data_IF_539419666746
#
_entry.id   IF_539419666746
#
_cell.length_a   1.000
_cell.length_b   1.000
_cell.length_c   1.000
_cell.angle_alpha   90.00
_cell.angle_beta   90.00
_cell.angle_gamma   90.00
#
_symmetry.space_group_name_H-M   'P 1'
#
loop_
_entity.id
_entity.type
_entity.pdbx_description
1 polymer ?
#
# COMPACT_ATOMS: atom_id res chain seq x y z
N UNK A 1 -12.98 4.37 -23.39
CA UNK A 1 -13.31 3.87 -22.31
C UNK A 1 -12.82 3.74 -21.12
N UNK A 2 -12.60 3.96 -19.65
CA UNK A 2 -11.71 3.85 -18.89
C UNK A 2 -11.21 2.60 -18.45
N UNK A 3 -10.52 1.97 -18.51
CA UNK A 3 -9.98 0.52 -18.03
C UNK A 3 -9.66 0.36 -16.49
N UNK A 4 -8.44 1.33 -15.78
CA UNK A 4 -7.79 1.72 -14.98
C UNK A 4 -7.79 3.34 -14.63
N UNK A 5 -8.22 2.64 -12.63
CA UNK A 5 -8.06 4.06 -12.17
C UNK A 5 -6.66 4.28 -11.50
N UNK A 6 -6.27 5.64 -11.22
CA UNK A 6 -5.13 5.37 -10.19
C UNK A 6 -5.38 6.38 -9.08
N UNK A 7 -5.67 5.28 -8.04
CA UNK A 7 -6.26 6.32 -6.80
C UNK A 7 -4.71 6.15 -6.34
N UNK A 8 -5.16 8.23 -6.21
CA UNK A 8 -4.07 8.80 -4.84
C UNK A 8 -4.21 9.20 -3.99
N UNK A 9 -4.34 8.96 -2.68
CA UNK A 9 -4.08 9.91 -1.38
C UNK A 9 -3.18 10.91 -1.14
N UNK A 10 -3.95 12.37 -0.82
CA UNK A 10 -3.18 13.30 -0.61
C UNK A 10 -2.90 14.15 0.67
N UNK A 11 -2.15 14.39 1.61
CA UNK A 11 -2.38 15.00 2.71
C UNK A 11 -1.54 15.76 3.38
N UNK A 12 -1.65 17.04 2.32
CA UNK A 12 0.11 17.92 3.16
C UNK A 12 0.96 17.28 2.40
N UNK A 13 0.82 17.42 1.07
CA UNK A 13 2.38 16.98 0.47
C UNK A 13 2.48 18.20 -0.61
N UNK A 14 2.17 19.17 -0.77
CA UNK A 14 2.64 20.58 -1.44
C UNK A 14 3.56 20.34 -1.68
N UNK A 15 4.55 20.11 -1.38
CA UNK A 15 6.54 19.87 -1.85
C UNK A 15 6.82 18.97 -2.89
N UNK A 16 5.36 17.59 -3.01
CA UNK A 16 6.02 16.60 -3.66
C UNK A 16 4.89 16.59 -4.76
N UNK A 17 3.71 17.00 -4.49
CA UNK A 17 2.66 16.79 -4.79
C UNK A 17 2.47 16.43 -6.42
N UNK A 18 2.66 18.20 -7.05
CA UNK A 18 2.72 17.96 -8.58
C UNK A 18 3.96 17.34 -9.28
N UNK A 19 4.77 17.03 -8.50
CA UNK A 19 5.93 15.69 -9.08
C UNK A 19 5.61 14.30 -8.98
N UNK A 20 4.82 14.21 -8.48
CA UNK A 20 4.39 12.66 -8.13
C UNK A 20 3.23 12.71 -9.04
N UNK A 21 2.21 12.86 -9.41
CA UNK A 21 1.06 13.43 -10.01
C UNK A 21 1.68 13.28 -11.21
N UNK A 22 2.41 14.46 -11.83
CA UNK A 22 2.90 14.19 -13.18
C UNK A 22 3.82 12.90 -13.49
N UNK A 23 4.58 12.47 -12.59
CA UNK A 23 5.39 11.04 -13.13
C UNK A 23 4.23 9.81 -13.20
N UNK A 24 2.96 9.86 -12.81
CA UNK A 24 2.02 9.46 -13.18
C UNK A 24 1.40 9.25 -14.25
N UNK A 25 0.70 10.84 -14.02
CA UNK A 25 -0.12 10.97 -15.44
C UNK A 25 0.19 11.49 -16.84
N UNK A 26 1.83 11.59 -16.64
CA UNK A 26 2.57 11.58 -18.11
C UNK A 26 2.66 10.24 -18.92
N UNK A 27 2.35 9.16 -18.22
CA UNK A 27 3.05 7.80 -18.78
C UNK A 27 1.98 7.00 -18.70
N UNK A 28 0.66 7.34 -18.67
CA UNK A 28 -0.90 6.78 -19.02
C UNK A 28 -1.27 7.51 -20.29
N UNK A 29 -2.16 6.05 -20.73
CA UNK A 29 -2.91 6.78 -21.96
C UNK A 29 -4.83 7.01 -21.88
N UNK A 30 -5.73 7.45 -22.35
CA UNK A 30 -6.99 7.37 -22.02
C UNK A 30 -7.54 6.09 -21.44
N UNK A 31 -6.97 5.04 -21.47
CA UNK A 31 -7.72 4.28 -21.12
C UNK A 31 -7.45 3.87 -19.36
N UNK A 32 -6.63 4.89 -18.75
CA UNK A 32 -6.40 5.74 -17.34
C UNK A 32 -7.46 6.70 -16.89
N UNK A 33 -7.52 6.46 -16.23
CA UNK A 33 -7.68 7.80 -14.90
C UNK A 33 -6.84 7.65 -14.07
N UNK A 34 -6.81 9.53 -12.99
CA UNK A 34 -6.20 9.36 -11.70
C UNK A 34 -7.14 10.51 -11.38
N UNK A 35 -7.56 9.39 -10.04
CA UNK A 35 -8.21 9.69 -9.03
C UNK A 35 -7.91 10.55 -8.13
N UNK A 36 -7.65 11.91 -7.09
CA UNK A 36 -7.26 12.67 -5.95
C UNK A 36 -8.10 12.45 -4.97
N UNK A 37 -7.54 12.08 -4.11
CA UNK A 37 -8.20 12.29 -2.72
C UNK A 37 -7.65 13.36 -1.60
N UNK A 38 -8.06 14.23 -1.74
CA UNK A 38 -7.61 15.26 -0.53
C UNK A 38 -8.12 14.94 0.80
N UNK A 39 -7.15 14.95 1.64
CA UNK A 39 -7.19 14.45 2.82
C UNK A 39 -7.71 15.86 3.83
N UNK A 40 -7.62 16.85 3.20
CA UNK A 40 -8.42 18.29 4.08
C UNK A 40 -6.81 18.93 4.34
N UNK A 41 -6.03 19.09 3.22
CA UNK A 41 -4.94 19.59 3.31
C UNK A 41 -4.98 21.01 3.40
N UNK A 42 -3.86 21.80 4.15
CA UNK A 42 -4.18 23.22 4.51
C UNK A 42 -2.37 23.80 3.97
N UNK A 43 -1.97 23.03 3.29
CA UNK A 43 -0.45 23.37 3.03
C UNK A 43 -0.56 24.30 1.17
N UNK A 44 -1.67 24.43 0.59
CA UNK A 44 -1.16 24.39 -0.71
C UNK A 44 -1.69 23.70 -1.52
N UNK A 45 -1.67 22.23 -1.56
CA UNK A 45 -1.76 21.26 -2.17
C UNK A 45 -3.34 21.23 -2.41
N UNK A 46 -4.45 21.62 -2.54
CA UNK A 46 -5.82 22.07 -2.95
C UNK A 46 -5.44 22.58 -4.38
N UNK A 47 -4.48 24.22 -4.26
CA UNK A 47 -4.68 24.31 -5.42
C UNK A 47 -3.79 24.21 -6.63
N UNK A 48 -2.91 23.63 -6.33
CA UNK A 48 -1.98 22.61 -6.67
C UNK A 48 -2.68 21.44 -8.14
N UNK A 49 -3.56 21.04 -6.55
CA UNK A 49 -4.68 19.48 -7.94
C UNK A 49 -5.64 20.23 -8.38
N UNK A 50 -5.88 21.94 -8.27
CA UNK A 50 -6.82 22.03 -9.39
C UNK A 50 -6.21 22.52 -10.54
N UNK A 51 -5.37 22.84 -10.38
CA UNK A 51 -4.21 23.12 -11.58
C UNK A 51 -3.67 22.00 -12.59
N UNK A 52 -3.62 20.90 -12.14
CA UNK A 52 -3.19 19.81 -12.46
C UNK A 52 -4.77 19.18 -13.12
N UNK A 53 -5.92 19.55 -12.71
CA UNK A 53 -7.19 18.88 -13.16
C UNK A 53 -7.73 19.69 -14.12
N UNK A 54 -7.01 21.19 -14.23
CA UNK A 54 -6.95 21.93 -15.17
C UNK A 54 -6.36 21.44 -16.69
N UNK A 55 -5.39 21.23 -16.20
CA UNK A 55 -4.03 20.81 -17.15
C UNK A 55 -4.49 19.22 -17.73
N UNK A 56 -4.53 18.54 -17.24
CA UNK A 56 -5.07 16.87 -17.24
C UNK A 56 -6.18 16.29 -16.96
N UNK A 57 -7.19 16.79 -18.56
CA UNK A 57 -8.44 16.03 -18.54
C UNK A 57 -9.18 14.19 -18.00
N UNK A 58 -7.93 13.51 -17.67
CA UNK A 58 -7.97 12.26 -17.15
C UNK A 58 -7.72 12.76 -15.61
N UNK A 59 -7.27 13.61 -15.21
CA UNK A 59 -7.03 13.48 -13.90
C UNK A 59 -7.95 13.99 -12.98
N UNK A 60 -8.83 13.81 -11.94
CA UNK A 60 -9.88 14.47 -11.24
C UNK A 60 -9.58 14.12 -9.79
N UNK A 61 -9.61 15.72 -8.89
CA UNK A 61 -9.40 15.83 -7.37
C UNK A 61 -11.04 16.00 -6.72
N UNK A 62 -10.68 15.05 -5.84
CA UNK A 62 -11.86 15.02 -4.85
C UNK A 62 -11.22 15.97 -3.30
N UNK A 63 -11.86 17.33 -3.54
CA UNK A 63 -11.83 17.83 -2.47
C UNK A 63 -12.37 18.43 -1.42
N UNK A 64 -13.63 17.60 -1.63
CA UNK A 64 -14.81 17.62 -0.24
C UNK A 64 -14.97 16.26 -0.20
N UNK A 65 -14.33 15.67 0.47
CA UNK A 65 -14.76 14.75 1.73
C UNK A 65 -15.20 14.84 2.62
N UNK A 66 -16.37 13.70 3.01
CA UNK A 66 -17.42 14.05 4.22
C UNK A 66 -16.05 13.79 5.95
N UNK A 67 -16.30 14.30 6.48
CA UNK A 67 -15.56 13.94 7.82
C UNK A 67 -15.41 12.58 8.76
N UNK A 68 -16.27 11.68 8.20
CA UNK A 68 -16.71 10.60 8.54
C UNK A 68 -15.28 9.47 8.51
N UNK A 69 -14.14 9.67 7.57
CA UNK A 69 -13.18 9.21 6.80
C UNK A 69 -11.91 10.01 7.19
N UNK A 70 -12.08 10.29 8.19
CA UNK A 70 -10.49 11.01 8.74
C UNK A 70 -9.24 10.56 8.65
N UNK A 71 -8.89 9.22 8.06
CA UNK A 71 -8.28 8.33 7.90
C UNK A 71 -7.46 8.18 6.64
N UNK A 72 -6.36 7.38 6.51
CA UNK A 72 -5.88 7.25 5.11
C UNK A 72 -6.81 6.21 4.66
N UNK A 73 -7.17 4.94 5.35
CA UNK A 73 -8.15 3.89 4.69
C UNK A 73 -9.33 4.23 4.20
N UNK A 74 -9.96 5.54 4.66
CA UNK A 74 -10.75 6.01 4.51
C UNK A 74 -11.06 7.32 3.33
N UNK A 75 -9.37 7.35 2.89
CA UNK A 75 -9.27 8.43 1.42
C UNK A 75 -8.91 7.59 0.51
N UNK A 76 -8.52 6.31 1.14
CA UNK A 76 -8.47 4.74 -0.05
C UNK A 76 -9.65 4.64 -0.34
N UNK A 77 -10.58 4.73 0.38
CA UNK A 77 -11.80 3.75 0.28
C UNK A 77 -12.81 4.61 -0.48
N UNK A 78 -13.01 5.77 -0.18
CA UNK A 78 -13.55 7.46 -1.49
C UNK A 78 -12.80 7.23 -2.76
N UNK A 79 -11.35 6.71 -2.61
CA UNK A 79 -10.74 6.99 -4.10
C UNK A 79 -11.16 5.62 -4.97
N UNK A 80 -11.44 4.37 -4.29
CA UNK A 80 -12.17 3.06 -4.83
C UNK A 80 -13.62 3.40 -5.38
N UNK A 81 -14.39 4.22 -4.34
CA UNK A 81 -15.56 3.93 -4.53
C UNK A 81 -15.91 5.56 -6.12
N UNK A 82 -15.06 5.97 -5.90
CA UNK A 82 -15.19 7.38 -7.12
C UNK A 82 -14.46 6.60 -8.63
N UNK A 83 -13.55 5.70 -8.46
CA UNK A 83 -13.09 5.15 -9.72
C UNK A 83 -13.89 4.74 -10.81
N UNK A 84 -13.95 5.23 -11.82
CA UNK A 84 -14.35 4.71 -12.64
C UNK A 84 -14.19 3.16 -13.92
N UNK A 85 -12.44 2.80 -13.22
CA UNK A 85 -12.13 2.15 -13.83
C UNK A 85 -12.48 0.54 -13.49
N UNK A 86 -12.87 -0.33 -14.44
CA UNK A 86 -12.78 -1.68 -13.93
C UNK A 86 -11.52 -2.84 -12.70
N UNK A 87 -10.12 -2.01 -12.98
CA UNK A 87 -8.88 -2.33 -11.97
C UNK A 87 -8.78 -0.85 -11.28
N UNK A 88 -8.04 -0.69 -10.37
CA UNK A 88 -7.46 0.20 -9.75
C UNK A 88 -6.47 0.00 -8.68
N UNK A 89 -5.52 0.54 -9.61
CA UNK A 89 -4.01 1.02 -8.67
C UNK A 89 -4.20 1.60 -7.66
N UNK A 90 -3.90 1.22 -6.19
CA UNK A 90 -3.91 1.96 -5.05
C UNK A 90 -2.22 1.68 -4.43
N UNK A 91 -2.23 2.70 -3.59
CA UNK A 91 -0.91 2.93 -2.60
C UNK A 91 0.24 3.01 -3.19
N UNK A 92 0.09 4.22 -4.76
CA UNK A 92 0.47 4.93 -4.99
C UNK A 92 0.66 6.22 -4.63
N UNK A 93 1.62 6.31 -3.70
CA UNK A 93 1.65 7.37 -2.45
C UNK A 93 2.50 9.01 -2.97
N UNK A 94 1.68 10.15 -2.73
CA UNK A 94 1.97 11.35 -3.40
C UNK A 94 3.40 12.28 -2.91
N UNK A 95 4.64 11.57 -2.47
CA UNK A 95 5.65 11.54 -2.28
C UNK A 95 6.49 10.88 -2.97
N UNK A 96 6.12 9.69 -3.76
CA UNK A 96 7.35 9.05 -4.39
C UNK A 96 6.95 9.83 -6.28
N UNK A 97 8.33 9.57 -6.77
CA UNK A 97 8.37 9.77 -8.14
C UNK A 97 8.54 8.59 -8.95
N UNK A 98 7.30 7.62 -9.88
CA UNK A 98 7.57 6.60 -10.73
C UNK A 98 8.30 6.69 -11.98
N UNK A 99 8.80 5.52 -12.30
CA UNK A 99 9.52 5.86 -13.13
C UNK A 99 9.01 5.48 -14.28
N UNK A 100 9.12 6.11 -15.64
CA UNK A 100 8.61 5.86 -16.59
C UNK A 100 8.36 4.72 -17.54
N UNK A 101 6.98 4.32 -17.32
CA UNK A 101 6.63 2.68 -18.43
C UNK A 101 6.14 2.01 -16.88
N UNK A 102 6.59 1.88 -16.16
CA UNK A 102 6.36 1.20 -15.05
C UNK A 102 4.82 0.50 -14.50
N UNK A 103 3.97 2.13 -14.73
CA UNK A 103 2.65 1.41 -14.62
C UNK A 103 1.58 0.87 -15.59
N UNK A 104 2.25 1.14 -16.53
CA UNK A 104 1.57 0.56 -17.81
C UNK A 104 1.71 -1.29 -17.72
N UNK A 105 3.56 -1.28 -17.88
CA UNK A 105 4.26 -2.55 -17.44
C UNK A 105 3.55 -2.64 -16.36
N UNK A 106 3.15 -2.53 -15.21
CA UNK A 106 2.31 -3.44 -13.96
C UNK A 106 0.90 -3.91 -14.65
N UNK A 107 0.33 -3.33 -15.17
CA UNK A 107 -1.13 -3.21 -15.58
C UNK A 107 -0.93 -4.72 -16.50
N UNK A 108 0.42 -4.52 -17.54
CA UNK A 108 0.87 -5.76 -18.70
C UNK A 108 1.02 -7.17 -17.50
N UNK A 109 1.84 -7.19 -16.72
CA UNK A 109 2.22 -8.23 -15.98
C UNK A 109 0.96 -8.39 -14.98
N UNK A 110 -0.19 -7.58 -14.28
CA UNK A 110 -1.09 -8.61 -14.04
C UNK A 110 -2.06 -8.86 -14.88
N UNK A 111 -2.40 -8.62 -16.00
CA UNK A 111 -3.39 -9.71 -16.89
C UNK A 111 -2.61 -10.85 -17.58
N UNK A 112 -1.44 -10.70 -17.62
CA UNK A 112 -0.60 -12.05 -18.06
C UNK A 112 -0.72 -13.12 -17.07
N UNK A 113 -0.77 -12.83 -15.75
CA UNK A 113 -1.18 -13.76 -14.43
C UNK A 113 -2.70 -13.73 -14.27
N UNK A 114 -3.55 -12.95 -14.70
CA UNK A 114 -4.90 -12.81 -14.37
C UNK A 114 -5.28 -13.70 -15.66
N UNK A 115 -4.83 -14.30 -16.44
CA UNK A 115 -4.78 -15.00 -18.06
C UNK A 115 -5.47 -16.48 -17.33
N UNK A 116 -4.38 -16.95 -16.18
CA UNK A 116 -4.59 -18.35 -15.75
C UNK A 116 -4.84 -18.85 -14.44
N UNK A 117 -5.00 -17.18 -13.72
CA UNK A 117 -5.72 -17.52 -12.28
C UNK A 117 -7.54 -17.49 -12.52
N UNK A 118 -8.25 -17.53 -13.22
CA UNK A 118 -9.94 -17.79 -12.98
C UNK A 118 -10.42 -17.55 -11.95
N UNK A 119 -9.92 -16.10 -11.13
CA UNK A 119 -10.43 -15.60 -10.12
C UNK A 119 -9.69 -14.50 -10.09
N UNK A 120 -10.73 -13.58 -9.23
CA UNK A 120 -9.89 -11.84 -8.99
C UNK A 120 -8.98 -12.00 -7.96
N UNK A 121 -7.97 -11.59 -8.05
CA UNK A 121 -6.70 -11.37 -7.31
C UNK A 121 -6.42 -9.76 -6.78
N UNK A 122 -5.52 -9.39 -5.61
CA UNK A 122 -4.80 -8.44 -5.86
C UNK A 122 -3.43 -8.63 -5.73
N UNK A 123 -2.57 -7.88 -6.76
CA UNK A 123 -1.46 -8.11 -7.22
C UNK A 123 -0.57 -7.32 -6.22
N UNK A 124 0.33 -7.23 -5.48
CA UNK A 124 1.19 -6.20 -4.37
C UNK A 124 2.46 -6.42 -5.15
N UNK A 125 2.78 -5.27 -5.48
CA UNK A 125 4.09 -4.66 -5.69
C UNK A 125 4.66 -4.01 -4.43
N UNK A 126 5.86 -3.66 -4.34
CA UNK A 126 6.44 -2.70 -3.49
C UNK A 126 6.21 -1.28 -3.89
N UNK A 127 5.06 -0.50 -3.66
CA UNK A 127 5.02 0.60 -3.91
C UNK A 127 4.02 0.94 -5.26
N UNK A 128 3.64 0.15 -5.46
CA UNK A 128 2.74 -0.33 -6.71
C UNK A 128 1.76 -1.59 -6.50
N UNK A 129 0.54 -1.47 -6.36
CA UNK A 129 -0.31 -2.37 -6.43
C UNK A 129 -1.64 -2.35 -7.41
N UNK A 130 -2.50 -3.71 -7.71
CA UNK A 130 -3.60 -3.33 -8.31
C UNK A 130 -4.40 -4.67 -8.03
N UNK A 131 -5.53 -4.14 -8.18
CA UNK A 131 -6.87 -5.10 -8.19
C UNK A 131 -8.20 -4.87 -8.72
N UNK A 132 -9.16 -6.05 -9.21
CA UNK A 132 -10.49 -5.72 -9.90
C UNK A 132 -11.22 -4.58 -8.52
N UNK A 133 -11.66 -3.44 -9.38
CA UNK A 133 -12.59 -2.57 -8.68
C UNK A 133 -13.31 -3.16 -6.94
N UNK A 134 -14.05 -4.08 -7.73
CA UNK A 134 -15.18 -4.98 -6.92
C UNK A 134 -14.27 -5.76 -5.99
N UNK A 135 -13.18 -6.52 -6.10
CA UNK A 135 -12.28 -7.12 -5.22
C UNK A 135 -12.20 -5.90 -3.96
N UNK A 136 -11.44 -4.50 -4.08
CA UNK A 136 -11.03 -3.85 -3.24
C UNK A 136 -12.31 -3.20 -2.46
N UNK A 137 -13.84 -3.42 -3.30
CA UNK A 137 -15.05 -2.95 -2.74
C UNK A 137 -15.82 -3.68 -1.55
N UNK A 138 -15.22 -5.34 -1.85
CA UNK A 138 -15.59 -5.85 -1.21
C UNK A 138 -14.44 -5.93 0.31
N UNK A 139 -13.40 -5.79 0.00
CA UNK A 139 -12.40 -5.30 0.94
C UNK A 139 -12.17 -3.98 1.27
N UNK A 140 -13.32 -3.04 2.14
CA UNK A 140 -12.61 -1.94 2.42
C UNK A 140 -11.79 -1.94 3.22
N UNK A 141 -10.62 -0.58 3.34
CA UNK A 141 -9.88 -0.28 4.17
C UNK A 141 -10.71 0.23 5.30
N UNK A 142 -9.65 -0.23 6.84
CA UNK A 142 -10.64 -0.24 7.80
C UNK A 142 -10.34 1.67 8.02
N UNK A 143 -10.98 2.12 9.21
CA UNK A 143 -10.94 3.83 9.56
C UNK A 143 -9.92 3.70 10.81
N UNK A 144 -8.50 2.59 10.74
CA UNK A 144 -7.67 2.76 11.12
C UNK A 144 -6.59 3.81 11.01
N UNK A 145 -6.05 4.58 12.29
CA UNK A 145 -4.96 5.83 12.13
C UNK A 145 -4.02 5.36 11.26
N UNK A 146 -3.18 4.30 11.08
CA UNK A 146 -2.25 3.67 10.13
C UNK A 146 -2.10 1.89 10.56
N UNK A 147 -2.26 1.76 9.32
CA UNK A 147 -1.31 0.17 9.10
C UNK A 147 -2.90 -0.88 8.47
N UNK A 148 -3.87 0.19 7.74
CA UNK A 148 -5.01 -0.12 7.11
C UNK A 148 -4.47 -1.29 5.96
N UNK A 149 -3.39 -0.34 5.53
CA UNK A 149 -3.08 -1.63 4.58
C UNK A 149 -2.76 -2.86 4.70
N UNK A 150 -2.27 -3.25 6.35
CA UNK A 150 -1.87 -4.47 6.46
C UNK A 150 -2.97 -5.06 7.16
N UNK A 151 -3.88 -4.63 7.68
CA UNK A 151 -5.71 -5.42 7.73
C UNK A 151 -5.94 -5.68 5.99
N UNK A 152 -6.20 -5.19 5.19
CA UNK A 152 -6.16 -5.50 4.08
C UNK A 152 -5.65 -6.77 3.30
N UNK A 153 -4.30 -6.60 3.68
CA UNK A 153 -3.69 -7.61 3.19
C UNK A 153 -3.98 -9.27 3.89
N UNK A 154 -3.76 -8.90 5.70
CA UNK A 154 -4.64 -9.99 6.18
C UNK A 154 -5.90 -10.23 5.56
N UNK A 155 -6.95 -9.73 5.15
CA UNK A 155 -7.94 -10.59 4.86
C UNK A 155 -8.01 -11.07 3.66
N UNK A 156 -6.82 -10.74 2.54
CA UNK A 156 -7.06 -11.15 1.42
C UNK A 156 -6.13 -12.60 1.36
N UNK A 157 -4.96 -12.64 2.15
CA UNK A 157 -4.28 -14.05 2.25
C UNK A 157 -5.10 -14.83 2.97
N UNK A 158 -5.96 -14.41 4.14
CA UNK A 158 -6.58 -15.61 4.64
C UNK A 158 -8.00 -16.09 3.15
N UNK A 159 -8.04 -15.47 1.83
CA UNK A 159 -9.09 -15.38 1.13
C UNK A 159 -7.88 -15.97 0.37
N UNK A 160 -7.20 -16.50 0.13
CA UNK A 160 -5.69 -16.77 -1.04
C UNK A 160 -6.16 -15.48 -1.98
N UNK A 161 -6.71 -14.52 -1.88
CA UNK A 161 -7.12 -13.32 -3.19
C UNK A 161 -5.57 -12.40 -3.10
N UNK A 162 -4.23 -12.43 -2.71
CA UNK A 162 -3.56 -11.60 -2.73
C UNK A 162 -2.22 -12.56 -3.16
N UNK A 163 -1.50 -12.28 -4.65
CA UNK A 163 -0.02 -12.66 -5.19
C UNK A 163 0.51 -11.20 -4.41
N UNK A 164 1.99 -11.63 -4.02
CA UNK A 164 2.88 -11.14 -3.63
C UNK A 164 4.28 -10.87 -4.56
N UNK A 165 4.43 -9.72 -5.98
CA UNK A 165 5.50 -10.02 -6.81
C UNK A 165 6.71 -9.46 -6.20
N UNK A 166 8.04 -9.91 -6.06
CA UNK A 166 9.01 -9.45 -5.97
C UNK A 166 9.73 -8.93 -7.37
N UNK A 167 10.38 -7.68 -7.12
CA UNK A 167 10.60 -6.71 -8.16
C UNK A 167 11.85 -5.51 -7.91
N UNK A 168 12.38 -4.71 -8.62
CA UNK A 168 12.91 -3.77 -8.78
C UNK A 168 12.38 -2.82 -7.87
N UNK A 169 12.61 -1.48 -7.77
CA UNK A 169 12.08 0.10 -7.89
C UNK A 169 11.54 0.32 -8.55
N UNK A 170 10.48 0.75 -8.62
CA UNK A 170 9.21 1.32 -9.62
C UNK A 170 9.39 2.97 -9.33
N UNK A 171 9.75 3.49 -8.15
CA UNK A 171 10.03 4.74 -8.20
C UNK A 171 11.29 5.07 -7.11
N UNK A 172 11.10 6.12 -6.46
CA UNK A 172 12.21 7.14 -5.80
C UNK A 172 11.12 8.26 -4.97
N UNK A 173 11.40 8.01 -3.64
CA UNK A 173 10.75 8.72 -2.81
C UNK A 173 11.79 10.31 -3.13
N UNK A 174 10.74 11.55 -3.45
CA UNK A 174 10.67 12.60 -3.92
C UNK A 174 10.90 13.54 -2.27
N UNK A 175 10.13 13.34 -1.23
CA UNK A 175 9.87 13.76 0.35
C UNK A 175 9.42 13.33 0.81
N UNK A 176 9.84 12.70 2.30
CA UNK A 176 9.27 12.34 3.06
C UNK A 176 10.05 12.50 4.29
N UNK A 177 10.72 13.11 4.84
CA UNK A 177 11.97 13.55 6.10
C UNK A 177 10.70 13.52 7.25
N UNK A 178 10.22 12.64 7.99
CA UNK A 178 10.27 12.32 9.19
C UNK A 178 11.09 12.83 10.14
N UNK A 179 10.61 13.42 11.09
CA UNK A 179 11.57 13.84 12.36
C UNK A 179 11.34 12.31 13.57
N UNK A 180 12.64 12.41 14.05
CA UNK A 180 12.28 11.44 15.19
C UNK A 180 11.47 11.05 15.57
N UNK A 181 10.35 12.74 16.19
CA UNK A 181 8.63 12.28 17.10
C UNK A 181 7.79 11.98 16.10
N UNK A 182 7.74 12.34 15.22
CA UNK A 182 6.61 12.05 14.14
C UNK A 182 7.20 10.56 14.06
N UNK A 183 8.17 10.20 13.88
CA UNK A 183 8.33 8.34 13.99
C UNK A 183 8.22 7.69 14.67
N UNK A 184 8.37 8.36 16.48
CA UNK A 184 8.05 7.59 17.19
C UNK A 184 6.51 7.27 17.84
N UNK A 185 5.83 8.52 17.12
CA UNK A 185 4.38 8.32 16.99
C UNK A 185 3.60 7.49 16.26
N UNK A 186 3.91 7.40 15.20
CA UNK A 186 3.62 6.45 14.16
C UNK A 186 4.03 4.93 14.68
N UNK A 187 5.06 4.74 15.50
CA UNK A 187 5.38 3.44 15.96
C UNK A 187 4.32 3.67 17.22
N UNK A 188 4.09 4.21 17.93
CA UNK A 188 3.13 4.26 18.93
C UNK A 188 1.73 4.05 18.33
N UNK A 189 1.39 4.44 17.02
CA UNK A 189 0.08 4.47 16.73
C UNK A 189 -0.20 3.11 15.97
N UNK A 190 0.79 2.31 15.24
CA UNK A 190 1.03 1.21 14.76
C UNK A 190 0.42 -0.19 15.74
N UNK A 191 1.32 0.14 16.67
CA UNK A 191 0.91 -0.68 18.04
C UNK A 191 0.05 -0.96 18.51
N UNK A 192 -0.62 0.27 18.57
CA UNK A 192 -2.28 0.83 18.82
C UNK A 192 -3.59 -0.07 17.56
N UNK A 193 -2.93 0.32 16.56
CA UNK A 193 -3.50 -0.26 15.16
C UNK A 193 -3.67 -1.80 14.86
N UNK A 194 -2.54 -2.60 15.88
CA UNK A 194 -2.10 -4.01 15.81
C UNK A 194 -2.74 -4.33 16.74
N UNK A 195 -3.30 -3.61 17.91
CA UNK A 195 -4.45 -4.42 19.03
C UNK A 195 -5.90 -4.39 18.32
N UNK A 196 -5.94 -2.88 17.36
CA UNK A 196 -7.56 -2.73 17.13
C UNK A 196 -7.70 -3.66 16.02
N UNK A 197 -6.39 -4.68 15.60
CA UNK A 197 -6.88 -5.41 14.53
C UNK A 197 -6.45 -7.07 14.83
N UNK A 198 -6.49 -7.12 16.48
CA UNK A 198 -6.80 -8.79 17.27
C UNK A 198 -5.85 -9.06 17.75
N UNK A 199 -4.36 -8.25 17.44
CA UNK A 199 -3.09 -9.07 17.88
C UNK A 199 -2.87 -9.16 19.20
N UNK A 200 -2.96 -10.37 20.14
CA UNK A 200 -3.12 -10.35 21.58
C UNK A 200 -1.69 -9.84 22.23
N UNK A 201 -1.94 -9.49 23.24
CA UNK A 201 -0.68 -8.60 24.33
C UNK A 201 0.06 -10.11 24.52
N UNK A 202 -0.52 -11.08 24.85
CA UNK A 202 0.71 -12.26 24.54
C UNK A 202 1.47 -12.42 23.75
N UNK A 203 0.82 -12.21 22.40
CA UNK A 203 1.82 -12.48 21.33
C UNK A 203 2.88 -11.43 20.96
N UNK A 204 2.57 -10.11 21.78
CA UNK A 204 3.23 -8.67 20.84
C UNK A 204 4.45 -8.67 21.75
N UNK A 205 3.92 -8.84 23.48
CA UNK A 205 5.40 -9.20 24.51
C UNK A 205 6.01 -10.17 24.02
N UNK A 206 5.75 -11.26 23.65
CA UNK A 206 6.67 -12.15 23.18
C UNK A 206 7.35 -11.81 21.95
N UNK A 207 6.98 -11.25 20.89
CA UNK A 207 7.36 -10.76 19.89
C UNK A 207 8.61 -9.78 20.14
N UNK A 208 8.36 -9.03 21.04
CA UNK A 208 9.07 -8.15 21.84
C UNK A 208 10.92 -8.41 22.28
N UNK A 209 10.52 -9.64 22.80
CA UNK A 209 11.51 -10.32 23.00
C UNK A 209 12.39 -11.03 22.21
N UNK A 210 11.24 -11.96 21.06
CA UNK A 210 12.09 -12.83 20.19
C UNK A 210 11.27 -12.19 18.56
N UNK A 211 11.92 -11.36 18.21
CA UNK A 211 11.74 -11.04 17.02
C UNK A 211 12.43 -11.40 15.72
N UNK A 212 11.63 -12.42 15.05
CA UNK A 212 12.02 -12.49 13.61
C UNK A 212 12.15 -11.66 12.53
N UNK A 213 13.43 -10.99 11.77
CA UNK A 213 13.41 -9.96 11.34
C UNK A 213 13.43 -10.36 9.60
N UNK A 214 12.07 -10.17 8.97
CA UNK A 214 11.51 -10.24 7.18
C UNK A 214 11.97 -8.92 6.50
N UNK A 215 12.74 -7.65 7.04
CA UNK A 215 12.82 -6.84 6.82
C UNK A 215 11.70 -6.29 5.54
N UNK A 216 10.29 -6.82 5.96
CA UNK A 216 9.46 -6.43 5.67
C UNK A 216 8.55 -5.54 6.28
N UNK A 217 8.33 -4.56 5.51
CA UNK A 217 7.65 -3.21 6.60
C UNK A 217 8.47 -2.71 7.49
N UNK A 218 9.98 -2.92 7.86
CA UNK A 218 10.80 -2.58 9.05
C UNK A 218 12.19 -2.62 8.26
N UNK A 219 13.05 -1.06 9.15
CA UNK A 219 14.39 -0.54 8.64
C UNK A 219 15.22 -1.57 9.78
N UNK A 220 16.19 -2.00 9.11
CA UNK A 220 17.32 -2.03 9.27
C UNK A 220 18.28 -1.04 10.87
N UNK A 221 18.28 -1.05 11.84
CA UNK A 221 18.95 0.20 12.71
C UNK A 221 20.25 -0.43 13.23
N UNK A 222 20.68 -1.54 12.77
CA UNK A 222 21.91 -2.44 13.78
C UNK A 222 21.62 -2.71 14.86
N UNK A 223 22.52 -3.57 15.35
CA UNK A 223 22.53 -4.58 16.72
C UNK A 223 22.48 -3.19 17.67
N UNK A 224 22.94 -2.67 17.86
CA UNK A 224 22.90 -2.02 19.19
C UNK A 224 21.35 -1.07 18.97
N UNK A 225 21.19 -0.03 18.39
CA UNK A 225 19.80 -0.20 18.13
C UNK A 225 18.76 -1.22 18.78
N UNK A 226 18.60 -2.31 17.76
CA UNK A 226 18.18 -3.30 18.09
C UNK A 226 17.99 -4.01 19.46
N UNK A 227 19.09 -3.66 20.42
CA UNK A 227 18.74 -4.15 21.61
C UNK A 227 18.28 -3.13 22.20
N UNK A 228 18.58 -1.97 22.38
CA UNK A 228 17.61 -0.81 23.03
C UNK A 228 15.66 -0.96 22.77
N UNK A 229 15.99 -1.41 21.33
CA UNK A 229 14.22 -1.14 21.20
C UNK A 229 13.31 -2.42 21.61
N UNK A 230 14.10 -3.35 22.05
CA UNK A 230 13.51 -4.46 22.82
C UNK A 230 12.36 -3.90 24.50
N UNK A 231 13.56 -3.40 24.76
CA UNK A 231 12.75 -2.67 26.28
C UNK A 231 11.83 -1.52 25.99
N UNK A 232 11.90 -0.42 25.21
CA UNK A 232 10.82 0.29 24.31
C UNK A 232 10.23 -0.48 23.64
N UNK A 233 10.02 -1.22 23.38
CA UNK A 233 8.95 -2.28 22.48
C UNK A 233 7.83 -2.83 23.50
N UNK A 234 8.27 -3.38 24.27
CA UNK A 234 7.98 -4.32 25.78
C UNK A 234 6.99 -3.30 26.35
N UNK A 235 7.63 -2.01 27.05
CA UNK A 235 6.64 -0.89 27.29
C UNK A 235 5.78 -0.07 26.49
N UNK A 236 6.19 -0.15 25.31
CA UNK A 236 5.06 0.23 24.43
C UNK A 236 4.14 -0.26 24.18
N UNK A 237 4.44 -1.40 23.89
CA UNK A 237 3.00 -2.75 23.65
C UNK A 237 2.37 -2.60 24.81
N UNK A 238 2.60 -2.93 26.00
CA UNK A 238 2.03 -2.54 27.14
C UNK A 238 1.01 -1.07 27.06
N UNK A 239 1.40 -0.39 26.91
CA UNK A 239 1.07 1.15 26.70
C UNK A 239 -0.25 1.25 25.54
N UNK A 240 0.68 0.32 24.51
CA UNK A 240 -0.48 0.72 23.22
C UNK A 240 -1.71 -0.04 23.44
N UNK A 241 -1.23 -1.38 23.76
CA UNK A 241 -2.70 -2.44 24.60
C UNK A 241 -3.40 -1.65 25.35
N UNK A 242 -3.21 -0.94 26.35
CA UNK A 242 -3.91 -0.34 27.14
C UNK A 242 -4.98 1.19 26.32
N UNK A 243 -4.27 1.42 25.73
CA UNK A 243 -4.88 2.93 24.65
C UNK A 243 -5.80 2.12 23.39
N UNK A 244 -5.93 0.62 23.15
CA UNK A 244 -6.70 0.32 22.27
C UNK A 244 -8.15 -0.13 22.97
N UNK A 245 -8.01 -0.32 24.03
CA UNK A 245 -9.11 -1.33 24.59
C UNK A 245 -10.45 -0.90 24.60
N UNK A 246 -10.53 0.97 24.20
CA UNK A 246 -11.94 1.85 24.65
C UNK A 246 -11.85 2.13 23.32
N UNK A 247 -11.38 1.27 22.46
CA UNK A 247 -11.19 2.12 20.73
C UNK A 247 -11.66 0.72 19.73
N UNK A 248 -12.59 1.38 18.58
CA UNK A 248 -13.38 0.31 17.65
C UNK A 248 -12.05 -0.87 17.46
N UNK A 249 -12.99 -2.18 17.02
CA UNK A 249 -11.96 -3.54 17.31
C UNK A 249 -12.58 -3.70 15.75
N UNK A 250 -11.69 -4.32 14.73
CA UNK A 250 -11.87 -4.73 13.59
C UNK A 250 -11.68 -6.23 13.78
N UNK A 251 -12.43 -7.00 12.79
CA UNK A 251 -12.29 -8.41 12.82
C UNK A 251 -11.17 -8.91 12.05
N UNK A 252 -9.97 -9.49 12.90
CA UNK A 252 -8.52 -9.99 12.17
C UNK A 252 -9.37 -11.48 11.45
N UNK A 253 -8.59 -11.90 10.36
CA UNK A 253 -9.33 -13.14 10.03
C UNK A 253 -8.04 -14.31 10.93
N UNK A 254 -9.15 -15.65 10.75
CA UNK A 254 -7.98 -16.52 11.35
C UNK A 254 -6.58 -16.53 11.13
N UNK A 255 -5.85 -16.83 12.26
CA UNK A 255 -4.36 -17.04 11.70
C UNK A 255 -3.60 -15.88 12.35
N UNK A 256 -3.88 -14.57 11.79
CA UNK A 256 -3.59 -13.27 11.79
C UNK A 256 -3.41 -12.41 13.37
N UNK A 257 -3.66 -13.48 14.34
CA UNK A 257 -3.75 -12.78 15.72
C UNK A 257 -2.58 -12.59 16.43
N UNK A 258 -1.29 -13.14 15.67
CA UNK A 258 -0.11 -13.03 15.94
C UNK A 258 0.54 -12.27 16.05
N UNK A 259 1.49 -11.22 16.30
CA UNK A 259 2.24 -10.15 15.86
C UNK A 259 3.38 -10.86 14.75
N UNK A 260 3.74 -10.40 13.46
CA UNK A 260 4.70 -11.08 12.81
C UNK A 260 4.64 -12.37 11.59
N UNK A 261 3.41 -12.73 11.95
CA UNK A 261 2.56 -13.56 11.34
C UNK A 261 2.06 -12.94 9.87
N UNK A 262 1.97 -11.78 9.46
CA UNK A 262 1.77 -11.22 7.90
C UNK A 262 3.06 -10.95 7.67
N UNK A 263 3.78 -10.34 7.93
CA UNK A 263 5.43 -10.46 7.46
C UNK A 263 5.82 -11.83 7.25
N UNK A 264 6.07 -12.42 8.02
CA UNK A 264 6.59 -13.97 7.59
C UNK A 264 5.75 -14.31 6.33
N UNK A 265 4.49 -14.79 6.25
CA UNK A 265 3.55 -14.50 5.21
C UNK A 265 3.74 -13.85 3.95
N UNK A 266 4.25 -12.77 4.05
CA UNK A 266 4.87 -11.95 2.63
C UNK A 266 6.17 -12.56 2.57
N UNK A 267 6.76 -12.72 3.24
CA UNK A 267 8.31 -13.30 3.31
C UNK A 267 8.42 -14.68 2.26
N UNK A 268 7.25 -15.48 2.84
CA UNK A 268 7.37 -16.88 2.12
C UNK A 268 6.27 -16.81 0.76
N UNK A 269 5.78 -15.90 0.67
CA UNK A 269 4.67 -15.90 -0.46
C UNK A 269 5.67 -15.13 -1.79
N UNK A 270 6.19 -13.74 -1.01
CA UNK A 270 6.57 -13.17 -1.95
C UNK A 270 7.56 -14.00 -3.25
N UNK A 271 7.32 -13.67 -4.29
CA UNK A 271 8.51 -14.19 -5.56
C UNK A 271 8.32 -13.41 -6.83
N UNK A 272 9.62 -13.69 -7.21
CA UNK A 272 10.09 -13.15 -8.78
C UNK A 272 8.86 -13.59 -9.78
N UNK A 273 8.37 -12.93 -10.64
CA UNK A 273 7.89 -13.32 -12.09
C UNK A 273 7.76 -14.22 -12.40
N UNK A 274 8.91 -14.73 -12.87
CA UNK A 274 8.51 -15.89 -13.28
C UNK A 274 8.29 -17.60 -12.34
N UNK A 275 8.76 -17.29 -11.20
CA UNK A 275 8.31 -18.23 -10.25
C UNK A 275 7.25 -18.26 -9.89
N UNK A 276 6.03 -16.92 -9.70
CA UNK A 276 4.98 -17.05 -9.93
C UNK A 276 3.79 -17.73 -10.88
N UNK A 277 4.77 -16.90 -12.22
CA UNK A 277 4.59 -17.81 -13.41
C UNK A 277 4.16 -19.06 -13.67
N UNK A 278 5.51 -19.88 -13.18
CA UNK A 278 5.33 -21.59 -12.64
C UNK A 278 4.66 -22.22 -11.81
N UNK A 279 4.60 -21.44 -10.84
CA UNK A 279 3.83 -21.73 -9.78
C UNK A 279 2.12 -21.97 -10.35
N UNK A 280 1.81 -21.50 -10.67
CA UNK A 280 0.71 -21.12 -11.48
C UNK A 280 0.17 -21.84 -12.85
N UNK A 281 1.39 -22.28 -13.92
CA UNK A 281 1.31 -22.76 -14.96
C UNK A 281 1.22 -21.43 -16.18
N UNK A 282 1.42 -20.34 -15.64
CA UNK A 282 1.24 -19.40 -16.55
C UNK A 282 2.78 -19.10 -18.16
N UNK A 283 2.32 -18.73 -19.07
CA UNK A 283 3.60 -17.89 -19.94
C UNK A 283 3.54 -16.64 -19.68
N UNK A 284 4.28 -15.86 -19.07
CA UNK A 284 5.29 -14.34 -19.02
C UNK A 284 5.88 -14.27 -20.04
N UNK A 285 4.66 -12.82 -21.35
CA UNK A 285 5.97 -12.66 -21.76
C UNK A 285 6.49 -10.71 -21.80
N UNK A 286 7.96 -11.49 -21.18
CA UNK A 286 8.62 -9.84 -20.76
C UNK A 286 9.13 -9.22 -21.95
N UNK A 287 8.50 -9.54 -23.15
CA UNK A 287 9.36 -8.71 -24.77
C UNK A 287 8.23 -7.85 -24.65
N UNK A 288 6.99 -7.71 -24.55
CA UNK A 288 5.74 -6.80 -24.63
C UNK A 288 5.70 -4.88 -23.12
N UNK A 289 7.17 -5.64 -22.04
CA UNK A 289 7.15 -4.51 -21.86
C UNK A 289 8.32 -3.53 -21.99
N UNK A 290 8.26 -2.26 -21.66
CA UNK A 290 8.94 -1.43 -21.67
C UNK A 290 10.70 -1.82 -21.51
N UNK A 291 11.74 -0.98 -21.69
CA UNK A 291 13.18 -1.34 -20.90
C UNK A 291 13.29 -1.37 -19.89
N UNK A 292 12.31 -0.36 -19.36
CA UNK A 292 12.19 -0.10 -17.89
C UNK A 292 11.52 -1.30 -16.48
N UNK A 293 10.30 -1.75 -17.69
CA UNK A 293 9.33 -2.77 -16.82
C UNK A 293 10.08 -3.63 -17.10
N UNK A 294 10.67 -4.36 -17.88
CA UNK A 294 12.25 -5.70 -17.72
C UNK A 294 13.09 -5.95 -16.92
N UNK A 295 13.47 -4.37 -16.75
CA UNK A 295 14.65 -4.45 -15.95
C UNK A 295 14.16 -4.56 -14.42
N UNK A 296 12.51 -4.27 -14.41
CA UNK A 296 11.66 -3.92 -12.94
C UNK A 296 11.13 -5.25 -12.64
N UNK A 297 10.14 -5.63 -13.59
CA UNK A 297 9.80 -6.73 -13.00
C UNK A 297 10.49 -8.04 -13.75
N UNK A 298 11.13 -8.73 -14.19
CA UNK A 298 11.13 -9.73 -14.66
C UNK A 298 12.81 -10.13 -14.71
N UNK A 299 13.72 -9.55 -14.12
CA UNK A 299 15.18 -9.50 -13.74
C UNK A 299 15.02 -9.80 -12.51
N UNK A 300 15.88 -11.19 -11.45
CA UNK A 300 15.87 -11.82 -10.44
C UNK A 300 16.44 -10.07 -9.42
N UNK A 301 15.77 -9.79 -8.48
CA UNK A 301 16.13 -8.50 -7.59
C UNK A 301 17.04 -9.18 -6.90
#
# INVERSE_FOLDING_TARGET
MVRYSIAVCNYNMADTLERSLRSIVDQVDDSYEVVVVDGGSTDGSRDILRELEDEYAKLRAILHRADEYDTLGGDRNIAVEESNGDYVFVQLDADNRFFDGVIEDFAAVYHQLESGMGRPFFLSGMSINIAPRSLLMDHPYPNLPVGEDRHLWQQLFAEDAILWLEHGSVCESIGYDKDFSAELKRDIRVKICDFQSGITLRSALAWSLHHDRYYILERDRGPLLNTFKKPYDFLSHCYAYWKARDREQYDTPPGFETKGTLECRIAEERKPLNELADQYGIEVDCSQLSETGRHVYCQKS
#
